data_IF_960367163007
#
_entry.id   IF_960367163007
#
_cell.length_a   1.000
_cell.length_b   1.000
_cell.length_c   1.000
_cell.angle_alpha   90.00
_cell.angle_beta   90.00
_cell.angle_gamma   90.00
#
_symmetry.space_group_name_H-M   'P 1'
#
loop_
_entity.id
_entity.type
_entity.pdbx_description
1 polymer ?
#
# COMPACT_ATOMS: atom_id res chain seq x y z
N UNK A 1 -3.83 43.26 -4.48
CA UNK A 1 -3.56 41.50 -4.55
C UNK A 1 -2.18 40.80 -3.69
N UNK A 2 -1.10 41.78 -3.48
CA UNK A 2 -0.22 40.77 -2.69
C UNK A 2 -0.54 40.44 -1.87
N UNK A 3 -1.03 41.04 -0.51
CA UNK A 3 -1.65 40.86 0.50
C UNK A 3 -2.56 39.81 1.14
N UNK A 4 -3.33 40.03 0.12
CA UNK A 4 -4.54 38.25 0.39
C UNK A 4 -3.50 37.22 -0.48
N UNK A 5 -2.83 37.09 -1.48
CA UNK A 5 -2.27 36.31 -1.56
C UNK A 5 -0.88 35.39 -0.47
N UNK A 6 -0.47 36.71 0.00
CA UNK A 6 0.46 36.31 1.36
C UNK A 6 -0.50 35.58 2.70
N UNK A 7 -1.61 36.59 2.73
CA UNK A 7 -2.33 35.75 3.94
C UNK A 7 -2.98 34.49 3.35
N UNK A 8 -3.37 33.97 2.47
CA UNK A 8 -4.10 32.90 2.08
C UNK A 8 -2.63 31.89 2.25
N UNK A 9 -1.32 32.35 1.40
CA UNK A 9 -0.12 31.24 1.55
C UNK A 9 0.26 30.69 3.07
N UNK A 10 0.03 31.68 4.06
CA UNK A 10 -0.04 31.55 5.38
C UNK A 10 -0.77 30.64 6.03
N UNK A 11 -2.16 30.51 6.28
CA UNK A 11 -3.39 30.58 6.16
C UNK A 11 -3.29 28.32 5.46
N UNK A 12 -2.56 28.35 4.57
CA UNK A 12 -2.41 27.26 3.92
C UNK A 12 -1.70 26.42 4.52
N UNK A 13 -0.39 27.04 4.62
CA UNK A 13 0.60 26.49 5.24
C UNK A 13 0.65 26.25 6.87
N UNK A 14 -0.45 26.80 7.69
CA UNK A 14 -1.22 26.90 8.82
C UNK A 14 -1.96 25.86 8.85
N UNK A 15 -2.83 25.34 8.01
CA UNK A 15 -3.81 24.71 7.79
C UNK A 15 -3.38 22.62 7.40
N UNK A 16 -2.18 22.72 6.34
CA UNK A 16 -1.24 21.36 6.22
C UNK A 16 -0.35 21.07 7.03
N UNK A 17 -0.03 22.12 7.76
CA UNK A 17 0.91 21.41 9.23
C UNK A 17 -0.24 20.92 10.19
N UNK A 18 -1.17 21.38 10.34
CA UNK A 18 -1.86 21.03 11.57
C UNK A 18 -2.01 19.93 10.97
N UNK A 19 -3.62 19.60 9.55
CA UNK A 19 -3.45 18.13 9.76
C UNK A 19 -2.31 17.05 9.39
N UNK A 20 -1.27 17.46 8.89
CA UNK A 20 0.14 16.05 8.97
C UNK A 20 0.36 15.94 10.90
N UNK A 21 0.50 17.22 11.27
CA UNK A 21 0.41 17.15 12.86
C UNK A 21 -0.19 15.94 13.21
N UNK A 22 -1.64 16.42 12.89
CA UNK A 22 -2.80 15.50 13.31
C UNK A 22 -2.58 13.72 12.91
N UNK A 23 -1.99 13.49 11.88
CA UNK A 23 -1.91 12.50 10.96
C UNK A 23 -0.63 11.68 11.55
N UNK A 24 0.43 12.52 12.07
CA UNK A 24 1.38 12.01 13.12
C UNK A 24 0.97 11.22 14.44
N UNK A 25 0.24 11.89 14.97
CA UNK A 25 -0.35 11.71 16.07
C UNK A 25 -1.23 10.34 15.89
N UNK A 26 -2.19 10.38 14.97
CA UNK A 26 -2.97 9.18 14.86
C UNK A 26 -2.18 8.00 14.28
N UNK A 27 -1.48 8.18 13.70
CA UNK A 27 -0.38 7.05 13.17
C UNK A 27 0.26 6.26 13.89
N UNK A 28 0.94 6.97 15.15
CA UNK A 28 1.43 6.27 16.42
C UNK A 28 0.32 5.66 17.37
N UNK A 29 -0.75 6.50 17.49
CA UNK A 29 -1.61 5.49 18.21
C UNK A 29 -2.28 4.25 17.37
N UNK A 30 -2.05 3.98 16.19
CA UNK A 30 -2.62 2.76 15.69
C UNK A 30 -1.63 1.54 16.06
N UNK A 31 -2.39 0.54 15.21
CA UNK A 31 -1.79 -0.93 15.67
C UNK A 31 -1.09 -1.38 14.17
N UNK A 32 -0.85 -0.23 13.66
CA UNK A 32 0.22 -0.73 12.87
C UNK A 32 2.11 -1.03 12.82
N UNK A 33 2.13 -1.99 11.91
CA UNK A 33 3.08 -2.53 12.50
C UNK A 33 4.86 -1.37 12.29
N UNK A 34 5.26 -1.69 13.43
CA UNK A 34 6.58 -0.44 13.50
C UNK A 34 6.81 -0.05 12.38
N UNK A 35 7.71 -0.67 11.29
CA UNK A 35 7.91 -0.14 10.00
C UNK A 35 7.23 0.81 9.01
N UNK A 36 5.93 0.03 9.15
CA UNK A 36 5.08 1.16 8.29
C UNK A 36 4.79 2.26 9.00
N UNK A 37 4.46 2.33 10.76
CA UNK A 37 4.80 3.90 11.44
C UNK A 37 5.67 4.70 11.07
N UNK A 38 7.30 3.94 11.12
CA UNK A 38 8.17 4.96 10.85
C UNK A 38 8.38 5.00 9.30
N UNK A 39 8.34 4.53 8.61
CA UNK A 39 8.07 5.14 6.82
C UNK A 39 7.18 5.93 6.39
N UNK A 40 6.09 6.03 6.91
CA UNK A 40 4.74 7.05 6.86
C UNK A 40 5.25 7.84 7.65
N UNK A 41 5.53 8.25 8.84
CA UNK A 41 5.75 9.32 9.99
C UNK A 41 7.62 10.01 8.99
N UNK A 42 8.21 9.15 8.88
CA UNK A 42 9.80 9.51 7.87
C UNK A 42 9.19 10.69 6.34
N UNK A 43 7.86 10.24 5.94
CA UNK A 43 7.58 10.93 4.58
C UNK A 43 6.20 11.79 5.20
N UNK A 44 6.00 11.75 6.28
CA UNK A 44 4.91 13.39 6.54
C UNK A 44 5.63 13.96 7.05
N UNK A 45 7.31 13.95 8.01
CA UNK A 45 7.77 14.78 7.98
C UNK A 45 8.51 15.30 7.30
N UNK A 46 9.08 15.06 6.20
CA UNK A 46 9.66 15.63 4.75
C UNK A 46 8.44 16.48 4.31
N UNK A 47 7.34 16.43 4.24
CA UNK A 47 6.22 17.18 3.81
C UNK A 47 6.12 18.46 4.80
N UNK A 48 6.03 18.24 6.01
CA UNK A 48 6.48 19.17 7.13
C UNK A 48 7.77 20.33 6.65
N UNK A 49 8.97 19.32 6.70
CA UNK A 49 9.98 20.15 5.91
C UNK A 49 10.13 21.00 4.90
N UNK A 50 8.82 20.10 3.84
CA UNK A 50 8.83 21.18 2.58
C UNK A 50 8.47 22.38 2.55
N UNK A 51 6.83 22.34 3.66
CA UNK A 51 6.10 23.23 3.98
C UNK A 51 6.93 24.63 4.91
N UNK A 52 8.01 24.12 5.32
CA UNK A 52 9.10 25.34 6.12
C UNK A 52 10.29 25.69 5.07
N UNK A 53 10.52 24.60 4.05
CA UNK A 53 11.70 25.10 2.98
C UNK A 53 11.42 25.69 1.76
N UNK A 54 9.90 25.81 2.00
CA UNK A 54 9.14 26.53 0.88
C UNK A 54 8.76 27.91 1.17
N UNK A 55 9.03 28.71 2.08
CA UNK A 55 8.98 29.70 3.11
C UNK A 55 9.40 31.19 2.55
N UNK A 56 9.25 32.00 1.93
CA UNK A 56 9.50 33.29 1.56
C UNK A 56 11.12 33.35 2.48
N UNK A 57 10.92 33.75 3.85
CA UNK A 57 12.02 33.59 4.42
C UNK A 57 12.61 32.91 5.62
N UNK A 58 12.51 31.62 4.34
CA UNK A 58 13.07 30.50 5.25
C UNK A 58 14.73 30.46 4.75
N UNK A 59 15.49 31.48 4.11
CA UNK A 59 16.68 31.99 4.43
C UNK A 59 17.03 32.47 5.69
N UNK A 60 16.34 32.89 6.73
CA UNK A 60 16.66 34.14 7.68
C UNK A 60 17.00 32.92 8.99
N UNK A 61 16.30 31.35 8.67
CA UNK A 61 16.34 30.68 9.83
C UNK A 61 17.83 30.35 10.21
N UNK A 62 17.98 29.84 11.73
CA UNK A 62 19.67 29.35 11.88
C UNK A 62 19.84 28.27 11.28
N UNK A 63 21.11 27.99 11.01
CA UNK A 63 21.53 26.71 10.23
C UNK A 63 21.10 25.59 11.20
N UNK A 64 20.81 25.39 12.44
CA UNK A 64 20.81 23.97 13.44
C UNK A 64 18.88 23.72 12.75
N UNK A 65 18.59 24.58 12.43
CA UNK A 65 17.10 24.16 11.57
C UNK A 65 16.76 24.21 10.10
N UNK A 66 18.28 24.78 9.81
CA UNK A 66 18.10 24.30 8.59
C UNK A 66 18.38 23.24 7.67
N UNK A 67 19.29 22.75 7.89
CA UNK A 67 20.12 21.84 7.95
C UNK A 67 19.12 20.41 7.89
N UNK A 68 18.72 20.05 8.76
CA UNK A 68 17.83 19.19 9.08
C UNK A 68 16.04 19.12 8.23
N UNK A 69 16.01 20.24 8.12
CA UNK A 69 14.63 20.81 6.98
C UNK A 69 15.21 20.51 5.59
N UNK A 70 16.34 20.99 5.03
CA UNK A 70 16.71 20.72 3.86
C UNK A 70 17.07 19.16 3.46
N UNK A 71 17.69 18.55 4.32
CA UNK A 71 17.43 16.95 4.20
C UNK A 71 16.45 16.31 3.77
N UNK A 72 15.44 16.28 4.99
CA UNK A 72 13.97 15.63 4.73
C UNK A 72 13.17 16.45 3.65
N UNK A 73 13.20 17.58 3.40
CA UNK A 73 12.79 18.12 1.88
C UNK A 73 13.37 17.79 0.94
N UNK A 74 14.68 16.87 0.36
CA UNK A 74 15.21 16.48 -0.43
C UNK A 74 14.99 15.27 -1.05
N UNK A 75 14.21 14.89 0.33
CA UNK A 75 14.36 13.17 0.05
C UNK A 75 12.53 12.77 0.48
N UNK A 76 11.43 13.87 0.11
CA UNK A 76 10.23 13.76 -0.34
C UNK A 76 9.93 12.99 -1.24
N UNK A 77 10.43 12.83 -2.11
CA UNK A 77 9.83 11.66 -3.43
C UNK A 77 10.61 10.34 -2.92
N UNK A 78 11.65 10.42 -2.40
CA UNK A 78 12.60 8.84 -2.02
C UNK A 78 11.29 8.30 -0.78
N UNK A 79 11.27 9.20 0.64
CA UNK A 79 10.52 8.82 1.67
C UNK A 79 8.99 8.64 1.15
N UNK A 80 8.31 9.07 -0.16
CA UNK A 80 7.04 8.40 -0.29
C UNK A 80 7.11 6.98 -1.04
N UNK A 81 7.96 7.10 -2.16
CA UNK A 81 8.42 5.96 -2.66
C UNK A 81 8.38 4.48 -1.48
N UNK A 82 9.25 4.70 -0.46
CA UNK A 82 9.85 4.06 0.62
C UNK A 82 8.41 3.40 1.69
N UNK A 83 7.79 4.80 1.61
CA UNK A 83 6.31 4.47 2.35
C UNK A 83 5.53 3.80 2.03
N UNK A 84 5.21 4.10 0.24
CA UNK A 84 4.66 3.25 -0.67
C UNK A 84 4.72 1.56 -0.80
N UNK A 85 6.33 1.65 -0.86
CA UNK A 85 6.17 0.07 -1.09
C UNK A 85 6.55 -0.77 0.14
N UNK A 86 6.74 0.16 1.89
CA UNK A 86 6.32 -0.55 3.21
C UNK A 86 4.84 -1.07 3.30
N UNK A 87 3.62 -0.15 2.58
CA UNK A 87 2.51 -0.37 2.78
C UNK A 87 2.08 -1.23 1.82
N UNK A 88 2.59 -1.76 0.61
CA UNK A 88 1.40 -2.06 -0.62
C UNK A 88 2.69 -3.62 -1.48
N UNK A 89 3.97 -3.79 -0.56
CA UNK A 89 4.63 -5.04 -0.76
C UNK A 89 4.95 -5.54 0.43
N UNK A 90 4.09 -6.95 0.80
CA UNK A 90 4.11 -7.22 1.56
C UNK A 90 5.21 -8.40 1.50
N UNK A 91 6.28 -8.02 1.01
CA UNK A 91 7.56 -8.71 0.95
C UNK A 91 8.55 -7.84 0.98
N UNK A 92 8.53 -6.41 1.19
CA UNK A 92 9.30 -5.63 1.49
C UNK A 92 10.32 -5.74 2.54
N UNK A 93 11.78 -6.01 2.47
CA UNK A 93 12.59 -6.11 3.30
C UNK A 93 14.08 -5.01 3.12
N UNK A 94 14.34 -4.50 3.86
CA UNK A 94 15.94 -3.45 3.71
C UNK A 94 17.10 -4.33 3.11
N UNK A 95 16.97 -3.91 2.40
CA UNK A 95 18.83 -4.41 1.59
C UNK A 95 19.76 -3.06 1.16
N UNK A 96 20.59 -3.43 1.06
CA UNK A 96 21.75 -2.35 0.86
C UNK A 96 21.14 -1.34 -0.60
N UNK A 97 20.61 -2.05 -1.39
CA UNK A 97 20.07 -1.08 -2.80
C UNK A 97 19.42 -0.07 -1.93
N UNK A 98 18.24 -0.19 -1.40
CA UNK A 98 17.70 0.76 -1.02
C UNK A 98 18.19 1.48 -0.33
N UNK A 99 19.05 1.14 0.83
CA UNK A 99 20.08 2.43 1.96
C UNK A 99 20.87 2.58 0.87
N UNK A 100 21.70 2.46 -0.47
CA UNK A 100 22.32 3.25 -0.67
C UNK A 100 21.72 3.88 -1.69
N UNK A 101 20.50 3.72 -2.65
CA UNK A 101 19.84 4.68 -3.52
C UNK A 101 19.36 5.94 -2.60
N UNK A 102 18.65 5.72 -1.24
CA UNK A 102 18.71 6.66 -0.41
C UNK A 102 19.33 7.77 -0.25
N UNK A 103 20.50 6.82 0.52
CA UNK A 103 22.04 8.07 0.27
C UNK A 103 22.46 8.68 -0.47
N UNK A 104 22.75 8.07 -1.89
CA UNK A 104 23.43 8.96 -3.05
C UNK A 104 21.80 9.92 -2.96
N UNK A 105 21.01 9.89 -3.35
CA UNK A 105 19.76 10.71 -3.50
C UNK A 105 19.90 12.14 -2.86
N UNK A 106 20.46 11.88 -1.17
CA UNK A 106 20.67 12.77 -0.24
C UNK A 106 22.05 13.18 -0.72
N UNK A 107 23.31 12.50 -0.66
CA UNK A 107 24.30 13.21 -1.40
C UNK A 107 23.98 14.73 -2.60
N UNK A 108 23.33 13.72 -3.81
CA UNK A 108 23.15 14.63 -4.53
C UNK A 108 22.08 15.18 -4.44
N UNK A 109 21.43 15.58 -3.39
CA UNK A 109 20.27 16.61 -3.11
C UNK A 109 21.35 17.70 -2.18
N UNK A 110 22.04 17.37 -1.42
CA UNK A 110 22.97 18.28 -0.69
C UNK A 110 23.40 19.31 -1.73
N UNK A 111 24.38 18.37 -2.51
CA UNK A 111 25.47 19.24 -3.47
C UNK A 111 24.45 20.07 -4.47
N UNK A 112 23.13 19.73 -4.79
CA UNK A 112 22.25 20.53 -5.86
C UNK A 112 21.30 21.67 -4.49
N UNK A 113 21.32 21.93 -3.71
CA UNK A 113 20.92 22.63 -2.96
C UNK A 113 22.11 23.69 -2.70
N UNK A 114 23.37 23.38 -2.54
CA UNK A 114 24.88 23.93 -1.51
C UNK A 114 25.24 25.12 -2.89
N UNK A 115 24.44 24.28 -4.40
CA UNK A 115 24.81 24.68 -5.44
C UNK A 115 26.73 24.34 -6.18
N UNK A 116 27.02 23.81 -5.45
CA UNK A 116 28.72 23.04 -5.32
C UNK A 116 28.38 22.13 -6.73
N UNK A 117 27.56 21.72 -7.35
CA UNK A 117 27.40 20.93 -8.42
C UNK A 117 26.98 21.52 -10.44
N UNK A 118 26.89 23.11 -9.79
CA UNK A 118 25.99 23.94 -11.11
C UNK A 118 24.97 23.62 -11.67
N UNK A 119 24.14 23.71 -12.79
CA UNK A 119 23.19 23.39 -13.32
C UNK A 119 23.25 22.41 -13.51
N UNK A 120 24.20 21.26 -13.59
CA UNK A 120 24.34 19.78 -14.27
C UNK A 120 23.62 18.77 -12.68
N UNK A 121 24.28 19.20 -11.93
CA UNK A 121 23.90 18.69 -10.76
C UNK A 121 22.39 18.64 -10.03
N UNK A 122 22.21 19.91 -10.58
CA UNK A 122 20.22 20.19 -10.41
C UNK A 122 19.52 19.72 -10.93
N UNK A 123 20.03 19.58 -12.42
CA UNK A 123 19.45 18.55 -13.33
C UNK A 123 19.14 17.31 -13.47
N UNK A 124 20.10 17.00 -12.93
CA UNK A 124 20.15 15.27 -12.44
C UNK A 124 19.45 14.85 -10.93
N UNK A 125 19.32 15.64 -10.03
CA UNK A 125 19.03 15.49 -9.05
C UNK A 125 17.58 15.74 -9.05
N UNK A 126 16.80 16.38 -10.16
CA UNK A 126 15.24 16.48 -11.27
C UNK A 126 14.78 15.22 -11.19
N UNK A 127 15.70 14.44 -12.32
CA UNK A 127 15.72 13.42 -13.01
C UNK A 127 15.14 11.95 -12.01
N UNK A 128 16.35 12.01 -10.94
CA UNK A 128 16.55 11.33 -9.81
C UNK A 128 15.29 10.91 -9.40
N UNK A 129 14.49 12.33 -8.52
CA UNK A 129 13.13 12.33 -7.84
C UNK A 129 12.18 12.21 -8.87
N UNK A 130 11.93 12.84 -10.33
CA UNK A 130 11.17 11.71 -11.52
C UNK A 130 11.02 10.67 -10.98
N UNK A 131 12.57 10.00 -11.44
CA UNK A 131 12.32 8.12 -11.83
C UNK A 131 11.64 7.62 -10.05
N UNK A 132 12.16 8.30 -8.88
CA UNK A 132 10.99 7.74 -7.64
C UNK A 132 9.62 8.24 -7.68
N UNK A 133 9.45 9.01 -8.57
CA UNK A 133 7.80 9.72 -8.60
C UNK A 133 6.95 8.48 -9.22
N UNK A 134 7.83 7.75 -10.51
CA UNK A 134 7.57 6.72 -11.50
C UNK A 134 7.65 5.54 -10.88
N UNK A 135 8.61 5.40 -9.98
CA UNK A 135 9.25 4.06 -9.51
C UNK A 135 7.77 3.70 -8.54
N UNK A 136 7.64 4.95 -7.40
CA UNK A 136 6.16 5.12 -6.78
C UNK A 136 4.77 4.53 -7.56
N UNK A 137 4.55 5.08 -8.40
CA UNK A 137 3.15 4.51 -9.06
C UNK A 137 3.21 2.93 -9.55
N UNK A 138 4.27 2.73 -10.08
CA UNK A 138 4.72 1.42 -10.46
C UNK A 138 4.10 0.65 -8.84
N UNK A 139 5.19 0.77 -7.93
CA UNK A 139 4.87 0.13 -6.90
C UNK A 139 3.53 -0.12 -6.13
N UNK A 140 2.85 0.81 -6.31
CA UNK A 140 1.14 1.15 -5.89
C UNK A 140 0.45 0.11 -6.91
N UNK A 141 0.61 0.30 -8.25
CA UNK A 141 0.19 -0.25 -9.03
C UNK A 141 0.29 -2.24 -9.64
N UNK A 142 1.43 -2.09 -9.81
CA UNK A 142 2.17 -3.50 -9.48
C UNK A 142 1.24 -4.68 -9.22
N UNK A 143 1.03 -5.03 -8.19
CA UNK A 143 -0.39 -5.49 -7.64
C UNK A 143 -1.44 -5.60 -7.69
N UNK A 144 -1.97 -4.98 -8.38
CA UNK A 144 -3.35 -3.81 -7.87
C UNK A 144 -4.58 -4.53 -8.27
N UNK A 145 -4.21 -5.56 -9.25
CA UNK A 145 -5.26 -6.47 -9.62
C UNK A 145 -5.37 -7.84 -8.80
N UNK A 146 -4.48 -8.42 -8.55
CA UNK A 146 -3.84 -9.17 -7.36
C UNK A 146 -4.83 -9.43 -5.78
N UNK A 147 -4.45 -7.77 -5.67
CA UNK A 147 -4.17 -7.49 -3.73
C UNK A 147 -6.07 -8.13 -3.74
N UNK A 148 -5.88 -8.46 -2.56
CA UNK A 148 -7.55 -9.29 -2.17
C UNK A 148 -8.05 -8.13 -1.16
N UNK A 149 -7.45 -7.53 -0.70
CA UNK A 149 -7.78 -6.25 0.61
C UNK A 149 -8.77 -5.21 -0.06
N UNK A 150 -10.16 -4.94 -0.13
CA UNK A 150 -10.43 -4.03 -0.44
C UNK A 150 -10.21 -2.65 -0.14
N UNK A 151 -10.06 -2.46 0.78
CA UNK A 151 -9.83 -1.17 1.39
C UNK A 151 -8.03 -1.14 0.66
N UNK A 152 -7.13 -1.53 0.64
CA UNK A 152 -6.06 -1.47 0.17
C UNK A 152 -5.69 -1.15 -1.30
N UNK A 153 -6.99 -1.82 -2.35
CA UNK A 153 -6.86 -1.89 -3.46
C UNK A 153 -7.52 -0.13 -3.32
N UNK A 154 -8.77 0.33 -2.58
CA UNK A 154 -9.15 1.85 -3.14
C UNK A 154 -8.00 2.71 -2.81
N UNK A 155 -7.56 2.90 -1.23
CA UNK A 155 -6.15 2.99 -1.00
C UNK A 155 -5.20 3.24 -2.53
N UNK A 156 -5.16 2.47 -3.06
CA UNK A 156 -3.91 2.48 -4.54
C UNK A 156 -4.84 3.03 -5.55
N UNK A 157 -5.76 2.82 -6.10
CA UNK A 157 -6.23 3.73 -6.72
C UNK A 157 -5.99 5.38 -6.83
N UNK A 158 -6.56 5.66 -5.29
CA UNK A 158 -6.68 7.39 -4.47
C UNK A 158 -4.94 7.53 -4.78
N UNK A 159 -4.59 6.85 -4.26
CA UNK A 159 -2.96 7.18 -4.42
C UNK A 159 -2.62 7.27 -5.84
N UNK A 160 -2.71 6.41 -6.68
CA UNK A 160 -2.33 6.22 -7.90
C UNK A 160 -2.55 7.42 -9.03
N UNK A 161 -3.98 7.74 -8.59
CA UNK A 161 -4.43 9.29 -9.04
C UNK A 161 -4.54 10.19 -8.71
N UNK A 162 -4.24 10.46 -7.53
CA UNK A 162 -3.25 11.93 -6.74
C UNK A 162 -1.89 12.07 -7.36
N UNK A 163 -0.96 11.27 -6.73
CA UNK A 163 0.31 11.10 -7.82
C UNK A 163 0.70 11.24 -9.29
N UNK A 164 0.08 10.63 -9.74
CA UNK A 164 -0.78 10.88 -11.39
C UNK A 164 -0.84 12.09 -11.91
N UNK A 165 -1.64 12.85 -11.26
CA UNK A 165 -2.40 14.62 -11.18
C UNK A 165 -0.86 14.83 -11.00
N UNK A 166 -0.05 14.94 -9.91
CA UNK A 166 0.55 15.40 -8.93
C UNK A 166 1.94 15.81 -10.03
N UNK A 167 1.85 14.47 -10.71
CA UNK A 167 3.24 14.83 -11.97
C UNK A 167 3.08 15.12 -13.39
N UNK A 168 1.48 15.17 -13.47
CA UNK A 168 1.51 15.70 -14.86
C UNK A 168 1.61 17.33 -14.67
N UNK A 169 1.06 17.82 -13.55
CA UNK A 169 0.93 18.84 -13.01
C UNK A 169 2.47 19.59 -13.27
N UNK A 170 3.61 18.66 -12.22
CA UNK A 170 5.27 19.44 -11.88
C UNK A 170 5.66 19.05 -13.53
N UNK A 171 4.85 18.27 -14.02
CA UNK A 171 5.71 18.42 -15.61
C UNK A 171 5.17 19.29 -16.18
N UNK A 172 3.67 19.57 -16.61
CA UNK A 172 3.16 20.80 -16.98
C UNK A 172 4.05 22.04 -16.80
N UNK A 173 3.99 22.53 -15.57
CA UNK A 173 4.83 23.13 -14.71
C UNK A 173 6.39 24.09 -15.29
N UNK A 174 7.34 22.38 -15.25
CA UNK A 174 8.55 22.53 -15.60
C UNK A 174 8.29 22.87 -17.14
N UNK A 175 7.76 22.60 -17.95
CA UNK A 175 7.79 22.84 -19.27
C UNK A 175 7.64 23.89 -19.43
N UNK A 176 6.39 24.67 -18.81
CA UNK A 176 5.75 25.97 -19.24
C UNK A 176 6.70 26.99 -18.75
N UNK A 177 7.35 26.83 -17.26
CA UNK A 177 8.48 27.83 -16.64
C UNK A 177 9.80 27.66 -16.41
N UNK A 178 10.49 26.95 -17.41
CA UNK A 178 11.85 26.45 -17.57
C UNK A 178 12.95 27.96 -17.76
N UNK A 179 12.20 29.12 -18.65
CA UNK A 179 12.76 29.72 -18.08
C UNK A 179 12.48 31.07 -17.15
N UNK A 180 11.99 31.14 -16.30
CA UNK A 180 11.26 32.21 -15.84
C UNK A 180 10.44 31.77 -14.30
N UNK A 181 10.61 32.53 -13.13
CA UNK A 181 10.61 32.39 -11.83
C UNK A 181 8.81 32.01 -11.58
N UNK A 182 8.36 31.16 -11.27
CA UNK A 182 7.39 30.68 -10.91
C UNK A 182 6.44 32.05 -10.34
N UNK A 183 5.20 31.96 -10.89
CA UNK A 183 4.27 32.83 -10.50
C UNK A 183 3.72 32.11 -8.87
N UNK A 184 3.74 33.53 -7.88
CA UNK A 184 3.24 33.02 -6.13
C UNK A 184 1.79 32.39 -6.23
N UNK A 185 0.68 31.96 -7.34
CA UNK A 185 -0.52 31.73 -6.91
C UNK A 185 -0.28 30.44 -7.18
N UNK A 186 0.89 29.88 -8.35
CA UNK A 186 1.15 28.37 -8.38
C UNK A 186 1.52 27.63 -6.73
N UNK A 187 2.44 28.41 -6.18
CA UNK A 187 2.77 27.95 -4.79
C UNK A 187 1.62 27.78 -4.17
N UNK A 188 0.81 28.57 -4.15
CA UNK A 188 -0.58 29.09 -2.97
C UNK A 188 -1.49 27.85 -3.52
N UNK A 189 -1.57 27.32 -4.80
CA UNK A 189 -2.18 26.07 -5.76
C UNK A 189 -1.44 25.11 -5.00
N UNK A 190 -0.19 24.54 -4.79
CA UNK A 190 0.23 23.30 -4.41
C UNK A 190 0.15 23.49 -3.30
N UNK A 191 -0.01 24.71 -2.37
CA UNK A 191 -0.20 24.10 -0.73
C UNK A 191 -1.79 23.69 -0.30
N UNK A 192 -2.39 24.47 -1.25
CA UNK A 192 -3.92 24.09 -1.67
C UNK A 192 -3.84 22.61 -1.99
N UNK A 193 -3.35 22.54 -2.40
CA UNK A 193 -3.15 20.77 -2.80
C UNK A 193 -2.83 19.49 -1.51
N UNK A 194 -1.61 20.15 -1.37
CA UNK A 194 -1.34 19.38 0.21
C UNK A 194 -2.06 19.56 1.28
N UNK A 195 -3.34 20.61 1.46
CA UNK A 195 -4.15 20.40 2.45
C UNK A 195 -5.48 19.90 2.13
N UNK A 196 -5.82 19.76 0.78
CA UNK A 196 -7.02 18.97 0.07
C UNK A 196 -6.53 17.22 0.17
N UNK A 197 -5.36 17.15 -0.23
CA UNK A 197 -4.52 15.56 0.27
C UNK A 197 -4.65 15.05 1.50
N UNK A 198 -4.27 15.91 2.23
CA UNK A 198 -4.02 15.91 4.01
C UNK A 198 -5.57 15.52 4.78
N UNK A 199 -6.30 16.87 3.93
CA UNK A 199 -7.60 16.49 4.82
C UNK A 199 -8.37 15.44 4.34
N UNK A 200 -8.20 15.02 2.55
CA UNK A 200 -8.96 13.61 2.36
C UNK A 200 -8.03 12.53 3.28
N UNK A 201 -7.16 12.26 3.80
CA UNK A 201 -6.38 11.56 4.73
C UNK A 201 -6.55 11.68 6.08
N UNK A 202 -6.91 12.44 6.78
CA UNK A 202 -7.77 12.85 8.26
C UNK A 202 -8.94 12.75 8.52
N UNK A 203 -9.72 12.69 7.10
CA UNK A 203 -10.94 12.43 7.45
C UNK A 203 -11.53 11.10 6.81
N UNK A 204 -10.95 10.54 5.93
CA UNK A 204 -10.40 8.54 6.14
C UNK A 204 -10.29 8.11 7.30
N UNK A 205 -9.35 8.57 7.71
CA UNK A 205 -8.73 7.98 9.34
C UNK A 205 -9.48 8.65 10.46
N UNK A 206 -10.16 9.62 9.99
CA UNK A 206 -11.67 9.85 11.36
C UNK A 206 -12.40 8.92 10.82
N UNK A 207 -13.04 8.74 10.10
CA UNK A 207 -14.08 8.34 9.64
C UNK A 207 -14.20 6.28 10.24
N UNK A 208 -12.75 5.92 9.96
CA UNK A 208 -12.22 4.63 10.66
C UNK A 208 -12.38 4.44 11.92
N UNK A 209 -12.01 5.10 12.57
CA UNK A 209 -12.11 4.93 13.87
C UNK A 209 -13.45 5.21 14.63
N UNK A 210 -14.25 6.37 13.91
CA UNK A 210 -15.75 6.24 14.25
C UNK A 210 -16.79 4.87 14.03
N UNK A 211 -15.97 4.45 12.94
CA UNK A 211 -17.35 3.14 12.47
C UNK A 211 -16.27 2.13 13.50
N UNK A 212 -15.09 1.84 13.60
CA UNK A 212 -15.07 1.34 14.81
C UNK A 212 -15.41 1.37 16.42
N UNK A 213 -15.43 2.54 16.75
CA UNK A 213 -15.92 3.25 17.89
C UNK A 213 -17.71 2.83 18.07
N UNK A 214 -18.69 3.30 17.15
CA UNK A 214 -20.04 2.69 16.89
C UNK A 214 -19.89 1.35 16.79
N UNK A 215 -18.99 0.50 15.62
CA UNK A 215 -19.21 -0.76 15.83
C UNK A 215 -19.61 -1.27 17.02
N UNK A 216 -18.49 -1.00 18.08
CA UNK A 216 -17.52 -1.54 19.25
C UNK A 216 -19.63 -1.38 20.36
N UNK A 217 -19.76 -0.08 20.54
CA UNK A 217 -20.98 -0.29 21.02
C UNK A 217 -22.45 -0.62 20.22
N UNK A 218 -22.80 -1.10 18.93
CA UNK A 218 -23.54 -1.71 18.36
C UNK A 218 -23.53 -3.30 18.78
N UNK A 219 -22.04 -3.70 19.19
CA UNK A 219 -22.04 -4.96 19.48
C UNK A 219 -22.03 -5.17 20.87
N UNK A 220 -22.05 -4.47 21.71
CA UNK A 220 -22.43 -4.19 22.92
C UNK A 220 -24.17 -3.94 23.46
N UNK A 221 -24.79 -3.35 22.47
CA UNK A 221 -26.37 -3.33 22.58
C UNK A 221 -26.90 -4.37 22.03
N UNK A 222 -26.59 -5.47 21.12
CA UNK A 222 -26.99 -6.34 20.44
C UNK A 222 -27.03 -7.60 21.46
N UNK A 223 -25.59 -7.44 22.26
CA UNK A 223 -25.98 -8.64 23.46
C UNK A 223 -26.56 -7.98 24.36
N UNK A 224 -27.03 -6.87 25.05
CA UNK A 224 -27.91 -6.52 25.87
C UNK A 224 -29.37 -6.92 25.41
N UNK A 225 -29.66 -6.40 23.97
CA UNK A 225 -31.09 -6.98 23.47
C UNK A 225 -31.10 -8.56 23.31
N UNK A 226 -29.97 -9.59 23.37
CA UNK A 226 -29.82 -10.94 23.44
C UNK A 226 -30.72 -11.39 24.25
N UNK A 227 -29.66 -11.02 25.45
CA UNK A 227 -30.05 -11.47 26.52
C UNK A 227 -31.62 -11.19 27.08
N UNK A 228 -31.96 -9.75 26.74
CA UNK A 228 -33.47 -9.80 27.14
C UNK A 228 -34.35 -10.30 26.20
N UNK A 229 -34.27 -10.87 25.10
CA UNK A 229 -34.66 -11.62 23.70
C UNK A 229 -34.64 -13.08 24.25
N UNK A 230 -33.98 -13.31 25.11
CA UNK A 230 -34.30 -15.25 25.22
C UNK A 230 -34.52 -14.75 26.69
N UNK A 231 -34.99 -14.08 27.26
CA UNK A 231 -35.90 -14.07 28.38
C UNK A 231 -37.47 -13.78 27.90
N UNK A 232 -37.40 -13.18 26.91
CA UNK A 232 -38.90 -12.96 26.35
C UNK A 232 -39.52 -14.30 25.58
N UNK A 233 -38.13 -14.82 24.85
CA UNK A 233 -38.60 -16.51 25.04
C UNK A 233 -39.32 -17.59 25.28
N UNK A 234 -39.02 -17.43 26.60
CA UNK A 234 -39.83 -18.55 27.59
C UNK A 234 -41.16 -17.86 27.51
N UNK A 235 -41.63 -16.90 27.65
CA UNK A 235 -42.87 -16.22 27.71
C UNK A 235 -44.15 -16.25 26.63
N UNK A 236 -43.58 -16.73 25.33
CA UNK A 236 -44.65 -16.72 24.12
C UNK A 236 -44.58 -18.02 23.54
N UNK A 237 -46.00 -18.24 23.55
CA UNK A 237 -46.72 -19.47 22.89
C UNK A 237 -45.91 -19.83 21.48
N UNK A 238 -46.05 -21.10 21.29
CA UNK A 238 -45.01 -21.32 19.69
C UNK A 238 -46.03 -21.35 18.55
N UNK A 239 -45.28 -20.55 17.83
CA UNK A 239 -46.18 -19.88 16.86
C UNK A 239 -45.34 -21.13 15.77
N UNK A 240 -45.75 -21.26 14.67
CA UNK A 240 -45.35 -22.37 13.66
C UNK A 240 -44.40 -21.84 12.91
N UNK A 241 -42.91 -22.45 12.86
CA UNK A 241 -41.79 -22.10 12.79
C UNK A 241 -41.47 -21.48 11.36
N UNK A 242 -42.16 -20.40 10.82
CA UNK A 242 -41.48 -20.60 9.33
C UNK A 242 -39.92 -20.59 9.57
N UNK A 243 -39.23 -21.86 9.28
CA UNK A 243 -37.40 -21.53 9.07
C UNK A 243 -37.09 -20.50 8.79
N UNK A 244 -36.24 -20.02 9.10
CA UNK A 244 -35.30 -18.74 8.72
C UNK A 244 -34.27 -19.79 7.85
N UNK A 245 -33.74 -19.67 6.73
CA UNK A 245 -32.69 -20.28 6.52
C UNK A 245 -31.76 -19.45 6.87
N UNK A 246 -30.37 -19.60 7.25
CA UNK A 246 -29.30 -18.65 7.85
C UNK A 246 -28.38 -19.04 6.53
N UNK A 247 -28.85 -18.04 5.67
CA UNK A 247 -28.23 -17.61 4.35
C UNK A 247 -26.98 -17.34 4.07
N UNK A 248 -26.06 -17.20 5.15
CA UNK A 248 -25.01 -16.67 4.68
C UNK A 248 -23.71 -17.12 5.42
N UNK A 249 -23.82 -18.07 6.79
CA UNK A 249 -23.05 -18.83 6.89
C UNK A 249 -22.63 -20.06 6.25
N UNK A 250 -23.48 -20.57 5.77
CA UNK A 250 -23.66 -22.00 5.18
C UNK A 250 -23.24 -21.52 3.35
N UNK A 251 -23.34 -20.68 3.32
CA UNK A 251 -23.17 -19.96 1.31
C UNK A 251 -21.32 -20.20 2.20
N UNK A 252 -21.36 -19.53 2.54
CA UNK A 252 -19.59 -18.95 3.13
C UNK A 252 -18.93 -20.00 3.14
N UNK A 253 -19.53 -20.69 4.02
CA UNK A 253 -18.54 -22.66 4.06
C UNK A 253 -18.64 -23.08 2.95
N UNK A 254 -19.88 -23.11 2.54
CA UNK A 254 -19.99 -23.89 0.88
C UNK A 254 -18.83 -23.28 -0.47
N UNK A 255 -18.74 -22.21 -0.66
CA UNK A 255 -17.58 -21.60 -1.31
C UNK A 255 -16.22 -22.09 -0.67
N UNK A 256 -15.82 -22.19 0.89
CA UNK A 256 -14.29 -22.20 0.97
C UNK A 256 -14.22 -23.58 0.72
N UNK A 257 -15.08 -24.62 0.85
CA UNK A 257 -15.15 -25.82 0.38
C UNK A 257 -14.98 -26.29 -0.97
N UNK A 258 -15.87 -25.88 -1.49
CA UNK A 258 -15.72 -25.80 -3.00
C UNK A 258 -14.10 -24.93 -3.27
N UNK A 259 -14.10 -24.20 -3.49
CA UNK A 259 -12.41 -23.49 -3.22
C UNK A 259 -11.42 -24.32 -3.01
N UNK A 260 -11.31 -25.56 -1.42
CA UNK A 260 -10.43 -25.99 -1.18
C UNK A 260 -10.42 -27.24 -1.77
N UNK A 261 -11.92 -27.77 -2.86
CA UNK A 261 -11.57 -29.09 -3.38
C UNK A 261 -10.89 -28.40 -4.76
N UNK A 262 -11.32 -27.51 -5.23
CA UNK A 262 -11.03 -27.06 -6.64
C UNK A 262 -9.03 -26.65 -6.33
N UNK A 263 -8.38 -26.81 -5.18
CA UNK A 263 -7.16 -26.01 -5.47
C UNK A 263 -6.64 -27.47 -4.95
N UNK A 264 -7.12 -28.65 -4.23
CA UNK A 264 -7.00 -29.93 -3.87
C UNK A 264 -6.65 -30.74 -4.80
N UNK A 265 -7.76 -31.24 -5.40
CA UNK A 265 -7.90 -32.14 -6.38
C UNK A 265 -8.29 -31.78 -7.47
N UNK A 266 -8.86 -30.57 -8.08
CA UNK A 266 -8.57 -29.79 -9.44
C UNK A 266 -7.54 -29.18 -9.49
N UNK A 267 -6.79 -29.67 -8.89
CA UNK A 267 -5.19 -28.38 -9.23
C UNK A 267 -5.41 -27.07 -10.00
N UNK A 268 -6.38 -26.30 -9.64
CA UNK A 268 -6.33 -25.08 -10.54
C UNK A 268 -5.94 -23.97 -10.78
N UNK A 269 -4.96 -23.72 -9.37
CA UNK A 269 -3.78 -23.70 -9.55
C UNK A 269 -2.28 -23.59 -10.48
N UNK A 270 -2.74 -25.27 -11.38
CA UNK A 270 -1.36 -25.58 -12.38
C UNK A 270 -1.76 -24.69 -13.81
N UNK A 271 -2.67 -23.77 -13.68
CA UNK A 271 -3.07 -23.08 -14.80
C UNK A 271 -2.48 -21.85 -15.01
N UNK A 272 -1.64 -21.70 -15.95
CA UNK A 272 -0.64 -20.46 -15.81
C UNK A 272 -1.67 -19.38 -16.34
N UNK A 273 -1.27 -18.36 -15.78
CA UNK A 273 -1.86 -17.17 -15.66
C UNK A 273 -3.22 -16.84 -14.81
N UNK A 274 -3.65 -18.05 -14.38
CA UNK A 274 -4.85 -18.02 -13.65
C UNK A 274 -5.32 -17.12 -12.86
N UNK A 275 -6.06 -16.06 -12.90
CA UNK A 275 -6.50 -14.80 -12.80
C UNK A 275 -7.78 -15.25 -11.39
N UNK A 276 -8.14 -14.25 -10.29
CA UNK A 276 -9.41 -14.44 -9.39
C UNK A 276 -10.36 -14.25 -10.05
N UNK A 277 -10.64 -13.85 -11.28
CA UNK A 277 -11.83 -13.79 -12.26
C UNK A 277 -12.36 -15.22 -12.78
N UNK A 278 -11.24 -15.87 -13.57
CA UNK A 278 -11.34 -17.17 -13.74
C UNK A 278 -11.42 -18.13 -12.49
N UNK A 279 -11.22 -17.85 -11.48
CA UNK A 279 -11.49 -19.11 -10.64
C UNK A 279 -12.57 -19.03 -9.97
N UNK A 280 -12.71 -17.35 -10.03
CA UNK A 280 -14.32 -17.29 -9.24
C UNK A 280 -15.31 -17.44 -10.50
N UNK A 281 -15.38 -17.67 -11.88
CA UNK A 281 -16.43 -18.20 -12.64
C UNK A 281 -16.21 -19.83 -12.69
N UNK A 282 -15.04 -20.12 -12.68
CA UNK A 282 -15.03 -22.11 -11.85
C UNK A 282 -15.50 -22.59 -10.99
N UNK A 283 -15.76 -21.23 -9.92
CA UNK A 283 -16.14 -21.84 -8.42
C UNK A 283 -17.95 -21.03 -8.98
N UNK A 284 -18.54 -20.37 -9.67
CA UNK A 284 -19.93 -20.06 -10.15
C UNK A 284 -19.96 -19.19 -8.71
N UNK A 285 -18.86 -17.92 -8.46
CA UNK A 285 -19.29 -16.81 -7.38
C UNK A 285 -18.52 -16.16 -8.31
N UNK A 286 -19.15 -14.43 -7.63
CA UNK A 286 -18.24 -13.27 -8.00
C UNK A 286 -16.75 -13.25 -7.55
N UNK A 287 -16.14 -12.39 -8.33
CA UNK A 287 -14.67 -12.37 -7.76
C UNK A 287 -14.56 -11.68 -6.27
N UNK A 288 -15.85 -10.91 -5.71
CA UNK A 288 -15.91 -10.25 -4.31
C UNK A 288 -16.19 -11.08 -3.39
N UNK A 289 -16.88 -12.06 -3.94
CA UNK A 289 -16.97 -13.25 -2.71
C UNK A 289 -15.93 -14.30 -2.54
N UNK A 290 -15.21 -14.68 -4.00
CA UNK A 290 -13.73 -15.48 -3.71
C UNK A 290 -12.86 -14.54 -3.18
N UNK A 291 -12.48 -13.37 -3.25
CA UNK A 291 -11.69 -12.59 -2.56
C UNK A 291 -11.72 -12.60 -1.19
N UNK A 292 -13.40 -12.60 -0.50
CA UNK A 292 -13.34 -12.26 0.84
C UNK A 292 -13.24 -13.70 1.49
N UNK A 293 -13.37 -14.61 0.53
CA UNK A 293 -13.58 -16.38 1.09
C UNK A 293 -11.54 -16.32 1.25
N UNK A 294 -11.08 -16.12 0.44
CA UNK A 294 -9.44 -16.31 0.05
C UNK A 294 -8.72 -15.15 1.31
N UNK A 295 -9.36 -13.81 1.69
CA UNK A 295 -8.78 -13.16 2.32
C UNK A 295 -9.28 -13.35 4.41
N UNK A 296 -10.59 -13.15 4.67
CA UNK A 296 -11.22 -13.60 5.53
C UNK A 296 -10.91 -14.94 5.92
N UNK A 297 -11.21 -15.99 5.03
CA UNK A 297 -11.11 -17.35 5.79
C UNK A 297 -10.00 -18.05 6.15
N UNK A 298 -9.13 -17.68 5.13
CA UNK A 298 -7.93 -18.47 4.53
C UNK A 298 -6.51 -17.69 5.02
N UNK A 299 -6.95 -16.36 5.40
CA UNK A 299 -6.00 -15.78 5.55
C UNK A 299 -4.94 -14.74 4.58
N UNK A 300 -5.08 -15.14 3.44
CA UNK A 300 -4.05 -14.92 2.30
C UNK A 300 -4.65 -13.32 1.91
N UNK A 301 -3.28 -12.39 1.43
CA UNK A 301 -3.64 -10.55 1.40
C UNK A 301 -3.71 -10.25 -0.28
N UNK A 302 -3.15 -11.49 -0.62
CA UNK A 302 -2.48 -11.40 -2.12
C UNK A 302 -2.87 -12.87 -2.83
N UNK A 303 -3.60 -12.65 -4.38
CA UNK A 303 -4.12 -13.79 -5.12
C UNK A 303 -3.24 -14.60 -5.14
N UNK A 304 -1.53 -14.22 -6.05
CA UNK A 304 -0.70 -14.73 -6.26
C UNK A 304 0.27 -15.37 -5.32
N UNK A 305 0.20 -14.80 -3.70
CA UNK A 305 0.60 -15.32 -2.94
C UNK A 305 -0.16 -17.05 -1.94
N UNK A 306 -1.53 -16.78 -2.52
CA UNK A 306 -2.27 -17.81 -2.28
C UNK A 306 -1.63 -18.86 -3.43
N UNK A 307 -1.48 -18.27 -4.71
CA UNK A 307 -1.62 -19.84 -5.60
C UNK A 307 -0.07 -20.07 -5.98
N UNK A 308 0.86 -19.21 -4.98
CA UNK A 308 2.32 -19.56 -4.67
C UNK A 308 2.51 -20.63 -4.11
N UNK A 309 1.78 -20.37 -3.10
CA UNK A 309 1.54 -21.41 -1.59
C UNK A 309 1.69 -22.86 -2.39
N UNK A 310 0.39 -23.00 -2.72
CA UNK A 310 0.10 -24.50 -3.57
C UNK A 310 1.13 -25.15 -4.07
N UNK A 311 1.18 -24.21 -5.48
CA UNK A 311 2.49 -24.64 -6.32
C UNK A 311 3.56 -25.16 -5.96
N UNK A 312 4.12 -24.23 -4.90
CA UNK A 312 5.24 -24.42 -4.15
C UNK A 312 5.20 -26.00 -3.44
N UNK A 313 4.37 -25.98 -2.44
CA UNK A 313 3.72 -27.22 -1.73
C UNK A 313 3.98 -28.62 -2.65
N UNK A 314 3.25 -28.13 -3.73
CA UNK A 314 3.16 -29.66 -4.99
C UNK A 314 4.90 -30.10 -5.84
N UNK A 315 5.44 -28.49 -6.22
CA UNK A 315 6.89 -28.68 -6.70
C UNK A 315 7.71 -29.48 -5.41
N UNK A 316 7.68 -29.15 -4.46
CA UNK A 316 8.51 -29.69 -3.18
C UNK A 316 8.02 -31.05 -2.91
N UNK A 317 7.40 -31.77 -3.53
CA UNK A 317 6.65 -32.60 -3.01
C UNK A 317 7.10 -33.65 -4.30
N UNK A 318 7.08 -33.04 -5.84
CA UNK A 318 7.58 -33.40 -7.00
C UNK A 318 9.06 -33.67 -6.76
N UNK A 319 9.54 -32.58 -6.60
CA UNK A 319 11.21 -32.80 -6.04
C UNK A 319 12.10 -33.42 -5.52
N UNK A 320 11.13 -33.83 -4.55
CA UNK A 320 11.60 -34.97 -3.60
C UNK A 320 11.36 -36.47 -4.28
N UNK A 321 10.14 -36.58 -4.92
CA UNK A 321 9.83 -38.31 -5.15
C UNK A 321 10.29 -37.92 -7.39
N UNK A 322 10.15 -37.10 -8.08
CA UNK A 322 10.55 -37.31 -9.18
C UNK A 322 11.94 -36.79 -10.02
N UNK A 323 12.83 -37.22 -10.46
CA UNK A 323 14.12 -37.19 -10.96
C UNK A 323 13.78 -36.05 -12.90
N UNK A 324 12.28 -35.12 -12.49
CA UNK A 324 12.31 -34.72 -13.87
C UNK A 324 12.84 -33.78 -13.58
N UNK A 325 13.23 -32.65 -14.46
CA UNK A 325 14.33 -31.09 -14.37
C UNK A 325 13.41 -30.13 -13.65
N UNK A 326 13.65 -29.20 -12.94
CA UNK A 326 13.07 -28.47 -12.39
C UNK A 326 12.23 -27.20 -13.19
N UNK A 327 12.72 -26.94 -14.27
CA UNK A 327 12.02 -26.25 -15.07
C UNK A 327 10.50 -27.08 -15.27
N UNK A 328 10.69 -28.31 -16.10
CA UNK A 328 9.35 -28.87 -16.09
C UNK A 328 8.95 -29.26 -15.06
N UNK A 329 8.91 -29.19 -13.93
CA UNK A 329 8.59 -29.08 -12.31
C UNK A 329 7.79 -27.88 -12.52
N UNK A 330 8.36 -26.78 -12.70
CA UNK A 330 7.98 -25.31 -12.59
C UNK A 330 6.56 -25.34 -13.29
N UNK A 331 6.63 -25.65 -14.62
CA UNK A 331 5.62 -25.45 -15.71
C UNK A 331 4.54 -26.02 -15.66
N UNK A 332 4.80 -27.52 -14.80
CA UNK A 332 3.68 -28.59 -14.28
C UNK A 332 2.85 -27.69 -13.48
N UNK A 333 3.34 -27.07 -12.52
CA UNK A 333 2.70 -26.20 -11.44
C UNK A 333 2.58 -24.92 -11.93
N UNK A 334 2.31 -24.67 -13.09
CA UNK A 334 1.39 -23.05 -13.60
C UNK A 334 2.18 -22.35 -13.68
N UNK A 335 4.13 -22.11 -13.70
CA UNK A 335 4.52 -21.24 -14.09
C UNK A 335 5.12 -21.09 -15.39
N UNK A 336 4.72 -19.98 -15.69
CA UNK A 336 5.55 -19.61 -17.60
C UNK A 336 6.79 -19.57 -17.40
N UNK A 337 7.82 -19.77 -16.49
CA UNK A 337 9.33 -19.45 -16.62
C UNK A 337 9.81 -19.78 -14.98
N UNK A 338 11.13 -20.32 -15.27
CA UNK A 338 12.10 -20.64 -13.90
C UNK A 338 12.05 -19.41 -12.95
N UNK A 339 12.10 -18.52 -13.81
CA UNK A 339 12.60 -17.01 -12.72
C UNK A 339 12.02 -16.68 -11.63
N UNK A 340 10.12 -16.76 -11.94
CA UNK A 340 9.52 -16.34 -10.83
C UNK A 340 9.11 -17.86 -9.97
N UNK A 341 9.50 -19.23 -10.54
CA UNK A 341 9.36 -20.16 -9.77
C UNK A 341 10.55 -20.48 -8.66
N UNK A 342 11.24 -19.98 -9.26
CA UNK A 342 13.02 -20.04 -8.01
C UNK A 342 12.69 -18.78 -7.13
N UNK A 343 11.75 -17.40 -7.29
CA UNK A 343 11.77 -16.80 -6.33
C UNK A 343 11.23 -17.14 -5.36
N UNK A 344 9.69 -17.42 -5.85
CA UNK A 344 8.36 -17.75 -5.35
C UNK A 344 9.13 -19.31 -4.25
N UNK A 345 9.94 -20.69 -4.71
CA UNK A 345 10.58 -21.47 -4.18
C UNK A 345 11.28 -20.78 -2.52
N UNK A 346 12.34 -19.92 -3.13
CA UNK A 346 13.15 -19.33 -2.10
C UNK A 346 12.21 -18.86 -1.20
N UNK A 347 11.46 -18.04 -1.34
CA UNK A 347 10.72 -17.08 -0.26
C UNK A 347 9.86 -17.84 0.45
N UNK A 348 9.37 -19.39 0.14
CA UNK A 348 8.10 -20.05 1.04
C UNK A 348 9.05 -21.10 1.83
N UNK A 349 10.18 -21.73 1.29
CA UNK A 349 10.96 -23.02 1.64
C UNK A 349 12.13 -22.65 2.25
N UNK A 350 12.58 -21.22 1.94
CA UNK A 350 14.41 -20.40 2.45
C UNK A 350 14.97 -20.78 1.48
N UNK A 351 15.28 -21.94 0.64
CA UNK A 351 16.14 -22.36 0.03
C UNK A 351 15.83 -22.44 -1.16
N UNK A 352 16.97 -22.74 -2.22
CA UNK A 352 16.70 -22.69 -3.95
C UNK A 352 16.31 -24.39 -4.41
N UNK A 353 15.19 -24.48 -4.97
CA UNK A 353 14.99 -25.79 -5.53
C UNK A 353 15.73 -26.67 -5.92
N UNK A 354 16.89 -26.37 -6.15
CA UNK A 354 18.23 -27.66 -5.90
C UNK A 354 18.89 -27.59 -4.55
N UNK A 355 19.18 -26.86 -3.90
CA UNK A 355 19.15 -27.34 -2.86
C UNK A 355 18.56 -28.21 -1.86
N UNK A 356 16.77 -27.76 -1.70
CA UNK A 356 15.86 -28.49 -1.77
C UNK A 356 15.90 -29.69 -2.29
N UNK A 357 15.99 -30.03 -3.31
CA UNK A 357 16.17 -31.25 -3.79
C UNK A 357 17.54 -32.41 -3.32
N UNK A 358 18.38 -31.67 -3.10
CA UNK A 358 19.88 -32.40 -2.79
C UNK A 358 19.44 -33.09 -1.14
N UNK A 359 18.54 -32.53 -0.44
CA UNK A 359 18.01 -32.47 0.61
C UNK A 359 17.14 -33.53 0.96
N UNK A 360 17.55 -34.39 -0.42
CA UNK A 360 16.70 -35.82 -0.37
C UNK A 360 17.15 -36.76 0.97
N UNK A 361 15.65 -37.24 2.10
CA UNK A 361 15.97 -38.32 3.38
C UNK A 361 16.71 -39.38 2.61
#
# INVERSE_FOLDING_TARGET
MDITLASLDLMLRGAAAALLVFQLIHLFGSKLPQQHRWALAAFIASVLAYLLCSRPDFASFSWGLKLPALALCVMTAPLLWLAMRVVFDDRFAWNLTVVVALALTLALGALAVTGLGGLAVGVAHRVVLMGFAVATLWAVLKDWRSDLVQNRRRLRTWVAASLGVYVLLVLGFELVFVRSAAPRWLEVLNLAGIVAMSGLVALASARHTLDVWLGSRASHGVRAIGDDAERLRTQVPAWPRLTPQPPTLDRKAALRERLLRAMGEGRAYAHEGLSLAQLAEQLETTPAQLRDAINQQLGYRNFNDFLHHYRIDEAAQRLHRQDLPILSIALDVGYGSIGPFNRAFKQIKGITPTEFRALKP
#
